data_IF_315198926628
#
_entry.id   IF_315198926628
#
_cell.length_a   1.000
_cell.length_b   1.000
_cell.length_c   1.000
_cell.angle_alpha   90.00
_cell.angle_beta   90.00
_cell.angle_gamma   90.00
#
_symmetry.space_group_name_H-M   'P 1'
#
loop_
_entity.id
_entity.type
_entity.pdbx_description
1 polymer ?
#
# COMPACT_ATOMS: atom_id res chain seq x y z
N UNK A 1 17.39 24.71 -24.76
CA UNK A 1 17.46 26.74 -24.72
C UNK A 1 16.62 26.27 -22.46
N UNK A 2 16.82 27.08 -21.66
CA UNK A 2 15.93 27.21 -20.63
C UNK A 2 14.65 27.71 -20.78
N UNK A 3 13.29 26.49 -20.53
CA UNK A 3 11.77 26.96 -20.77
C UNK A 3 11.92 28.64 -20.09
N UNK A 4 10.31 29.10 -20.43
CA UNK A 4 10.13 30.23 -20.40
C UNK A 4 9.37 29.97 -18.85
N UNK A 5 9.53 31.04 -17.81
CA UNK A 5 8.47 30.86 -16.42
C UNK A 5 7.15 30.67 -16.74
N UNK A 6 6.35 31.53 -17.98
CA UNK A 6 5.33 31.48 -18.37
C UNK A 6 4.79 29.89 -19.16
N UNK A 7 5.43 29.22 -19.89
CA UNK A 7 5.79 28.06 -20.64
C UNK A 7 5.32 26.72 -19.39
N UNK A 8 6.70 27.32 -18.21
CA UNK A 8 6.17 26.30 -16.83
C UNK A 8 5.02 26.25 -16.75
N UNK A 9 4.55 27.61 -16.07
CA UNK A 9 2.91 27.64 -15.33
C UNK A 9 2.50 26.98 -16.32
N UNK A 10 2.08 27.22 -17.31
CA UNK A 10 1.04 26.86 -18.37
C UNK A 10 0.83 25.01 -18.32
N UNK A 11 1.93 24.47 -18.01
CA UNK A 11 1.86 23.36 -18.23
C UNK A 11 1.63 22.68 -17.08
N UNK A 12 1.85 23.15 -15.67
CA UNK A 12 1.71 22.66 -14.41
C UNK A 12 0.33 22.93 -14.10
N UNK A 13 -0.22 24.05 -14.80
CA UNK A 13 -1.69 24.33 -14.97
C UNK A 13 -2.88 23.03 -15.42
N UNK A 14 -2.36 22.93 -16.52
CA UNK A 14 -2.81 21.62 -17.36
C UNK A 14 -2.50 20.26 -16.61
N UNK A 15 -1.68 19.93 -15.92
CA UNK A 15 -1.72 18.89 -15.01
C UNK A 15 -2.17 18.16 -13.98
N UNK A 16 -2.59 19.62 -13.32
CA UNK A 16 -3.20 20.45 -11.85
C UNK A 16 -4.29 19.83 -12.32
N UNK A 17 -5.55 20.73 -13.88
CA UNK A 17 -6.45 20.14 -13.96
C UNK A 17 -6.83 18.40 -14.56
N UNK A 18 -5.51 18.07 -15.24
CA UNK A 18 -5.82 16.60 -14.68
C UNK A 18 -5.35 15.70 -13.71
N UNK A 19 -5.32 15.94 -12.84
CA UNK A 19 -5.15 15.02 -11.79
C UNK A 19 -6.63 15.58 -10.36
N UNK A 20 -6.98 16.45 -11.20
CA UNK A 20 -8.62 16.59 -10.68
C UNK A 20 -9.77 16.42 -11.64
N UNK A 21 -9.29 15.58 -12.34
CA UNK A 21 -10.96 15.63 -13.21
C UNK A 21 -9.98 13.57 -12.97
N UNK A 22 -9.09 13.05 -12.90
CA UNK A 22 -8.48 11.47 -12.78
C UNK A 22 -9.28 11.29 -10.83
N UNK A 23 -9.26 12.38 -9.80
CA UNK A 23 -9.59 12.66 -8.50
C UNK A 23 -11.14 12.91 -8.97
N UNK A 24 -11.81 13.04 -9.82
CA UNK A 24 -13.49 13.26 -9.69
C UNK A 24 -14.08 11.97 -10.43
N UNK A 25 -13.25 11.30 -11.11
CA UNK A 25 -13.76 9.90 -12.16
C UNK A 25 -13.98 10.35 -13.25
N UNK A 26 -13.61 11.40 -13.93
CA UNK A 26 -14.26 12.01 -15.44
C UNK A 26 -13.15 11.77 -16.24
N UNK A 27 -13.11 10.48 -16.20
CA UNK A 27 -11.95 9.28 -17.15
C UNK A 27 -11.86 10.09 -18.78
N UNK A 28 -12.94 10.27 -19.28
CA UNK A 28 -13.22 10.61 -20.98
C UNK A 28 -12.53 11.90 -20.79
N UNK A 29 -12.94 12.71 -20.17
CA UNK A 29 -11.96 14.35 -20.00
C UNK A 29 -10.38 14.46 -19.65
N UNK A 30 -10.13 13.74 -18.84
CA UNK A 30 -9.02 13.73 -18.31
C UNK A 30 -8.15 12.65 -19.65
N UNK A 31 -8.57 11.98 -20.82
CA UNK A 31 -8.10 11.27 -21.65
C UNK A 31 -8.09 12.25 -22.56
N UNK A 32 -9.12 13.23 -22.78
CA UNK A 32 -8.69 14.56 -23.77
C UNK A 32 -7.82 15.66 -23.47
N UNK A 33 -7.90 15.91 -22.65
CA UNK A 33 -6.58 16.62 -22.23
C UNK A 33 -5.20 16.16 -22.01
N UNK A 34 -5.66 14.87 -21.81
CA UNK A 34 -4.25 14.30 -22.12
C UNK A 34 -3.18 14.05 -23.49
N UNK A 35 -3.84 13.82 -24.23
CA UNK A 35 -3.45 14.68 -25.93
C UNK A 35 -2.40 15.69 -25.72
N UNK A 36 -3.32 16.71 -25.27
CA UNK A 36 -2.13 18.30 -25.22
C UNK A 36 -1.68 17.89 -24.79
N UNK A 37 -1.25 17.60 -23.39
CA UNK A 37 -0.02 17.53 -22.27
C UNK A 37 1.13 16.96 -23.04
N UNK A 38 0.68 15.72 -23.36
CA UNK A 38 1.56 14.69 -24.26
C UNK A 38 2.32 15.58 -25.05
N UNK A 39 1.23 16.36 -25.84
CA UNK A 39 1.74 17.22 -27.44
C UNK A 39 2.90 17.97 -26.98
N UNK A 40 2.37 19.16 -25.87
CA UNK A 40 3.24 19.99 -25.20
C UNK A 40 4.87 19.69 -24.46
N UNK A 41 4.53 18.34 -23.48
CA UNK A 41 5.77 17.94 -23.22
C UNK A 41 7.14 17.72 -24.03
N UNK A 42 6.80 17.43 -25.41
CA UNK A 42 7.39 16.66 -26.55
C UNK A 42 7.71 18.12 -26.75
N UNK A 43 7.46 19.02 -27.13
CA UNK A 43 7.40 20.51 -27.31
C UNK A 43 9.12 21.06 -27.29
N UNK A 44 9.29 21.93 -28.09
CA UNK A 44 10.41 22.46 -27.94
C UNK A 44 10.25 23.35 -26.69
N UNK A 45 8.95 24.43 -26.44
CA UNK A 45 8.98 25.21 -25.67
C UNK A 45 8.83 24.56 -24.28
N UNK A 46 7.58 23.35 -24.15
CA UNK A 46 7.36 22.70 -22.72
C UNK A 46 7.82 21.41 -22.57
N UNK A 47 9.17 21.06 -23.21
CA UNK A 47 9.64 20.13 -23.08
C UNK A 47 9.88 18.78 -21.65
N UNK A 48 9.03 18.46 -21.20
CA UNK A 48 9.29 17.73 -20.11
C UNK A 48 9.35 15.93 -20.06
N UNK A 49 10.38 15.39 -19.85
CA UNK A 49 10.71 14.33 -19.48
C UNK A 49 9.68 13.74 -18.65
N UNK A 50 9.68 14.05 -17.54
CA UNK A 50 9.23 13.86 -16.42
C UNK A 50 7.24 13.45 -16.73
N UNK A 51 6.80 14.52 -17.34
CA UNK A 51 5.36 15.09 -17.57
C UNK A 51 5.21 14.45 -18.56
N UNK A 52 5.64 14.04 -19.45
CA UNK A 52 5.58 12.68 -20.68
C UNK A 52 5.44 11.57 -20.35
N UNK A 53 6.18 11.07 -19.07
CA UNK A 53 6.40 9.53 -18.87
C UNK A 53 5.16 9.38 -18.12
N UNK A 54 5.24 10.24 -17.27
CA UNK A 54 3.88 10.38 -16.37
C UNK A 54 2.81 10.32 -17.25
N UNK A 55 1.64 11.12 -18.20
CA UNK A 55 1.13 10.99 -18.72
C UNK A 55 0.74 9.81 -19.99
N UNK A 56 1.95 9.17 -20.18
CA UNK A 56 1.70 8.19 -20.86
C UNK A 56 1.54 6.60 -20.11
N UNK A 57 1.99 7.10 -18.77
CA UNK A 57 1.56 5.91 -18.11
C UNK A 57 0.28 6.17 -17.58
N UNK A 58 -0.29 6.96 -17.01
CA UNK A 58 -1.98 7.19 -16.89
C UNK A 58 -2.71 6.98 -18.11
N UNK A 59 -2.26 7.52 -19.13
CA UNK A 59 -3.18 6.96 -20.54
C UNK A 59 -3.08 5.83 -20.45
N UNK A 60 -1.77 4.64 -20.42
CA UNK A 60 -2.09 3.18 -20.30
C UNK A 60 -3.01 2.87 -19.71
N UNK A 61 -2.57 2.97 -18.24
CA UNK A 61 -3.79 2.90 -17.28
C UNK A 61 -5.66 3.00 -17.16
N UNK A 62 -5.50 4.06 -18.02
CA UNK A 62 -7.13 4.35 -18.86
C UNK A 62 -7.34 3.96 -19.46
N UNK A 63 -5.93 2.97 -20.41
CA UNK A 63 -6.92 2.12 -21.47
C UNK A 63 -6.80 2.70 -22.59
N UNK A 64 -6.01 3.79 -23.15
CA UNK A 64 -5.79 4.86 -24.10
C UNK A 64 -5.36 4.35 -25.04
N UNK A 65 -4.03 2.86 -25.01
CA UNK A 65 -3.41 2.13 -25.75
C UNK A 65 -3.99 0.41 -25.78
N UNK A 66 -3.52 -0.09 -26.88
CA UNK A 66 -3.83 -1.56 -26.83
C UNK A 66 -3.26 -2.40 -25.78
N UNK A 67 -3.88 -3.13 -25.01
CA UNK A 67 -4.11 -3.96 -23.90
C UNK A 67 -2.38 -4.60 -23.65
N UNK A 68 -2.27 -5.18 -25.21
CA UNK A 68 -0.66 -6.09 -24.86
C UNK A 68 0.44 -5.17 -25.10
N UNK A 69 0.31 -3.92 -25.59
CA UNK A 69 1.22 -2.97 -25.49
C UNK A 69 1.28 -2.16 -23.78
N UNK A 70 0.49 -2.49 -23.01
CA UNK A 70 0.32 -1.81 -21.70
C UNK A 70 1.49 -2.10 -20.61
N UNK A 71 1.95 -3.54 -20.65
CA UNK A 71 3.00 -3.80 -19.82
C UNK A 71 4.67 -2.93 -20.57
N UNK A 72 4.80 -2.87 -21.87
CA UNK A 72 6.04 -2.26 -22.17
C UNK A 72 5.76 -1.08 -22.16
N UNK A 73 4.62 -0.10 -22.37
CA UNK A 73 4.87 1.02 -21.85
C UNK A 73 4.43 1.27 -20.70
N UNK A 74 4.14 0.46 -19.92
CA UNK A 74 4.59 1.02 -18.30
C UNK A 74 6.24 0.57 -17.66
N UNK A 75 6.69 0.06 -18.63
CA UNK A 75 8.18 -0.32 -18.58
C UNK A 75 8.83 1.08 -18.87
N UNK A 76 8.73 1.10 -20.11
CA UNK A 76 9.29 2.22 -20.81
C UNK A 76 8.76 3.65 -19.84
N UNK A 77 7.82 3.85 -19.01
CA UNK A 77 7.94 4.50 -17.98
C UNK A 77 8.24 5.05 -16.86
N UNK A 78 8.72 3.61 -15.88
CA UNK A 78 9.34 3.23 -15.20
C UNK A 78 10.98 3.68 -16.07
N UNK A 79 11.61 3.09 -16.66
CA UNK A 79 12.95 3.28 -17.02
C UNK A 79 12.89 5.14 -17.28
N UNK A 80 11.91 5.49 -17.74
CA UNK A 80 11.95 7.15 -18.86
C UNK A 80 12.26 7.94 -17.04
N UNK A 81 11.70 7.75 -16.07
CA UNK A 81 11.04 8.46 -14.86
C UNK A 81 12.52 8.01 -14.22
N UNK A 82 12.93 6.90 -13.88
CA UNK A 82 13.89 6.62 -13.17
C UNK A 82 15.29 7.35 -13.74
N UNK A 83 15.43 7.52 -15.04
CA UNK A 83 16.67 8.18 -15.35
C UNK A 83 16.44 9.56 -15.49
N UNK A 84 15.35 10.70 -15.15
CA UNK A 84 15.03 11.94 -14.60
C UNK A 84 14.73 11.92 -13.27
N UNK A 85 14.74 11.40 -12.81
CA UNK A 85 13.86 11.84 -11.47
C UNK A 85 13.94 10.61 -10.41
N UNK A 86 15.08 9.87 -10.01
CA UNK A 86 15.12 8.47 -9.68
C UNK A 86 15.22 8.64 -8.32
N UNK A 87 13.62 7.85 -7.31
CA UNK A 87 13.66 7.75 -5.90
C UNK A 87 12.20 8.88 -5.95
N UNK A 88 11.58 9.59 -6.69
CA UNK A 88 10.68 10.53 -6.55
C UNK A 88 9.76 9.60 -5.98
N UNK A 89 8.36 10.00 -5.67
CA UNK A 89 7.52 9.60 -5.90
C UNK A 89 6.33 9.18 -6.75
N UNK A 90 6.73 9.88 -7.97
CA UNK A 90 6.37 9.37 -9.55
C UNK A 90 7.24 8.25 -9.63
N UNK A 91 8.43 7.86 -9.77
CA UNK A 91 9.26 7.28 -10.07
C UNK A 91 8.69 5.57 -9.04
N UNK A 92 8.23 5.77 -7.48
CA UNK A 92 7.74 5.11 -7.01
C UNK A 92 6.42 4.56 -7.55
N UNK A 93 5.35 5.32 -7.65
CA UNK A 93 3.86 5.31 -8.14
C UNK A 93 4.08 4.48 -9.80
N UNK A 94 5.28 4.76 -10.62
CA UNK A 94 5.18 3.90 -11.93
C UNK A 94 5.63 1.80 -11.18
N UNK A 95 7.01 2.31 -10.45
CA UNK A 95 7.04 1.11 -10.27
C UNK A 95 5.88 0.18 -9.33
N UNK A 96 5.12 0.85 -8.85
CA UNK A 96 3.66 0.22 -8.23
C UNK A 96 2.87 0.24 -9.42
N UNK A 97 2.62 0.64 -10.03
CA UNK A 97 1.93 0.45 -11.69
C UNK A 97 2.40 -0.85 -12.04
N UNK A 98 3.49 -0.80 -12.41
CA UNK A 98 4.25 -1.97 -13.39
C UNK A 98 4.32 -3.03 -12.58
N UNK A 99 4.52 -3.19 -10.99
CA UNK A 99 4.11 -4.39 -10.95
C UNK A 99 3.05 -4.63 -10.54
N UNK A 100 1.79 -3.95 -10.25
CA UNK A 100 0.28 -4.42 -10.19
C UNK A 100 0.17 -4.95 -11.69
N UNK A 101 -0.05 -4.93 -12.41
CA UNK A 101 -0.02 -5.14 -13.68
C UNK A 101 0.52 -6.40 -13.84
N UNK A 102 1.96 -6.82 -13.27
CA UNK A 102 2.89 -7.93 -13.52
C UNK A 102 1.83 -9.17 -12.41
N UNK A 103 1.29 -8.56 -11.12
CA UNK A 103 0.70 -9.79 -10.65
C UNK A 103 -0.83 -9.73 -11.33
N UNK A 104 -1.30 -8.91 -12.03
CA UNK A 104 -2.41 -8.87 -12.60
C UNK A 104 -2.31 -9.99 -14.17
N UNK A 105 -1.19 -10.37 -14.35
CA UNK A 105 -0.67 -11.61 -15.37
C UNK A 105 -0.81 -12.76 -14.34
N UNK A 106 -0.31 -12.94 -13.29
CA UNK A 106 0.23 -13.64 -12.52
C UNK A 106 1.61 -13.90 -12.56
N UNK A 107 2.51 -12.85 -12.84
CA UNK A 107 4.07 -12.82 -12.56
C UNK A 107 4.16 -12.28 -11.22
N UNK A 108 3.90 -13.08 -10.23
CA UNK A 108 4.20 -12.65 -8.81
C UNK A 108 5.64 -12.60 -8.71
N UNK A 109 6.27 -13.39 -9.30
CA UNK A 109 7.78 -13.11 -8.99
C UNK A 109 8.75 -12.23 -9.37
N UNK A 110 7.66 -11.68 -10.89
CA UNK A 110 8.29 -10.57 -11.64
C UNK A 110 7.87 -9.03 -10.48
N UNK A 111 6.53 -9.56 -10.13
CA UNK A 111 6.00 -8.10 -8.75
C UNK A 111 6.71 -7.97 -7.86
N UNK A 112 7.19 -8.73 -7.55
CA UNK A 112 8.13 -9.10 -5.85
C UNK A 112 9.28 -8.56 -6.35
N UNK A 113 10.29 -8.45 -7.58
CA UNK A 113 11.32 -8.37 -7.86
C UNK A 113 11.11 -6.58 -8.15
N UNK A 114 9.80 -6.41 -8.86
CA UNK A 114 9.79 -4.79 -8.87
C UNK A 114 9.38 -4.33 -7.09
N UNK A 115 8.57 -4.70 -6.38
CA UNK A 115 8.40 -4.09 -5.47
C UNK A 115 10.18 -4.04 -4.33
N UNK A 116 10.66 -5.11 -4.59
CA UNK A 116 11.77 -5.28 -4.24
C UNK A 116 12.67 -3.63 -4.15
N UNK A 117 12.88 -3.17 -5.00
CA UNK A 117 13.42 -1.98 -5.60
C UNK A 117 13.09 -0.90 -5.51
N UNK A 118 11.96 -0.91 -4.41
CA UNK A 118 11.18 0.30 -3.75
C UNK A 118 12.16 0.44 -2.69
N UNK A 119 13.03 1.25 -1.81
CA UNK A 119 13.50 1.19 -0.55
C UNK A 119 14.26 2.71 -0.44
N UNK A 120 14.30 3.11 1.47
CA UNK A 120 14.69 5.08 1.63
C UNK A 120 15.88 4.91 1.14
N UNK A 121 16.89 3.70 1.14
CA UNK A 121 17.98 3.91 0.60
C UNK A 121 18.41 4.81 -1.05
N UNK A 122 17.00 4.19 -1.81
CA UNK A 122 17.15 5.05 -3.16
C UNK A 122 16.42 5.87 -3.38
N UNK A 123 16.14 6.38 -2.08
CA UNK A 123 15.56 7.65 -2.26
C UNK A 123 14.23 7.56 -2.00
N UNK A 124 13.60 6.86 -2.09
CA UNK A 124 12.19 6.53 -1.74
C UNK A 124 10.93 6.86 -0.58
N UNK A 125 10.26 7.80 -0.77
CA UNK A 125 9.59 8.17 0.81
C UNK A 125 8.90 6.65 1.59
N UNK A 126 8.38 7.54 2.54
CA UNK A 126 8.10 6.10 3.23
C UNK A 126 6.82 5.83 3.10
N UNK A 127 5.77 6.46 2.29
CA UNK A 127 4.47 6.17 1.75
C UNK A 127 4.52 5.13 0.35
N UNK A 128 5.53 5.28 -0.49
CA UNK A 128 5.85 4.36 -1.36
C UNK A 128 6.01 3.27 -0.84
N UNK A 129 7.11 3.13 -0.39
CA UNK A 129 8.25 2.15 0.45
C UNK A 129 7.02 1.58 1.28
N UNK A 130 6.36 1.69 2.32
CA UNK A 130 5.14 1.16 2.75
C UNK A 130 3.83 0.44 1.81
N UNK A 131 3.84 1.14 0.83
CA UNK A 131 2.59 0.59 0.19
C UNK A 131 3.15 -0.48 -0.86
N UNK A 132 4.73 -0.79 -1.27
CA UNK A 132 5.41 -1.77 -1.54
C UNK A 132 5.11 -2.83 -0.68
N UNK A 133 5.78 -2.32 0.39
CA UNK A 133 5.67 -3.26 1.22
C UNK A 133 3.99 -4.48 1.95
N UNK A 134 3.64 -3.87 1.59
CA UNK A 134 2.05 -4.50 1.76
C UNK A 134 1.78 -5.06 0.97
N UNK A 135 1.99 -4.27 -0.59
CA UNK A 135 2.04 -4.99 -1.85
C UNK A 135 2.64 -6.84 -1.61
N UNK A 136 4.19 -6.29 -1.03
CA UNK A 136 4.74 -7.69 -1.36
C UNK A 136 4.16 -9.03 -0.25
N UNK A 137 3.58 -8.26 0.66
CA UNK A 137 2.49 -9.14 1.96
C UNK A 137 2.01 -10.10 1.10
N UNK A 138 0.88 -9.23 1.03
CA UNK A 138 -0.25 -10.08 -0.29
C UNK A 138 0.10 -10.84 -1.15
N UNK A 139 1.37 -10.99 -2.25
CA UNK A 139 2.02 -11.63 -2.74
C UNK A 139 2.47 -12.88 -1.98
N UNK A 140 3.06 -12.51 -1.41
CA UNK A 140 3.58 -13.78 -0.33
C UNK A 140 2.81 -14.97 0.26
N UNK A 141 1.78 -13.85 0.83
CA UNK A 141 0.29 -14.86 1.19
C UNK A 141 -0.06 -16.03 0.22
N UNK A 142 -0.25 -15.70 -0.79
CA UNK A 142 -0.66 -16.22 -2.46
C UNK A 142 0.32 -17.03 -2.79
N UNK A 143 1.60 -17.04 -2.15
CA UNK A 143 2.60 -17.75 -2.48
C UNK A 143 2.98 -18.77 -1.35
N UNK A 144 2.07 -18.39 -0.46
CA UNK A 144 1.73 -19.57 0.49
C UNK A 144 3.29 -19.42 1.46
N UNK A 145 4.39 -18.32 1.59
CA UNK A 145 5.36 -17.56 2.26
C UNK A 145 4.82 -16.50 3.45
N UNK A 146 4.24 -17.00 4.28
CA UNK A 146 3.82 -16.49 5.55
C UNK A 146 4.32 -15.85 6.21
N UNK A 147 5.79 -16.60 6.54
CA UNK A 147 6.51 -16.00 7.62
C UNK A 147 7.48 -14.63 6.85
N UNK A 148 7.67 -14.63 5.50
CA UNK A 148 7.68 -13.58 4.92
C UNK A 148 6.90 -12.44 4.94
N UNK A 149 5.76 -12.46 4.41
CA UNK A 149 4.64 -11.90 4.60
C UNK A 149 4.17 -10.72 5.62
N UNK A 150 4.65 -11.55 6.85
CA UNK A 150 3.66 -11.23 8.27
C UNK A 150 5.22 -10.13 8.49
N UNK A 151 6.58 -10.43 8.31
CA UNK A 151 7.58 -9.44 8.22
C UNK A 151 7.23 -8.24 7.52
N UNK A 152 6.23 -8.18 6.04
CA UNK A 152 6.02 -7.37 5.04
C UNK A 152 5.27 -6.40 5.65
N UNK A 153 4.36 -7.09 6.35
CA UNK A 153 3.03 -6.53 6.58
C UNK A 153 3.45 -5.71 8.03
N UNK A 154 4.57 -6.03 8.52
CA UNK A 154 4.69 -5.11 9.80
C UNK A 154 5.29 -4.05 9.64
N UNK A 155 6.51 -4.55 8.45
CA UNK A 155 7.41 -3.26 8.31
C UNK A 155 6.41 -2.40 7.59
N UNK A 156 5.17 -2.23 6.67
CA UNK A 156 4.56 -1.49 5.74
C UNK A 156 3.40 -0.80 6.90
N UNK A 157 3.21 -1.35 7.82
CA UNK A 157 2.65 -0.52 8.66
C UNK A 157 3.65 0.46 9.50
N UNK A 158 4.81 0.13 9.99
CA UNK A 158 5.43 1.05 10.42
C UNK A 158 6.34 1.73 9.71
N UNK A 159 6.55 1.78 8.02
CA UNK A 159 6.49 3.30 7.18
C UNK A 159 5.17 4.01 7.01
N UNK A 160 4.16 3.47 6.94
CA UNK A 160 3.04 4.10 6.72
C UNK A 160 2.28 4.76 7.97
N UNK A 161 2.72 4.14 9.07
CA UNK A 161 2.53 5.01 10.45
C UNK A 161 3.11 6.32 10.48
N UNK A 162 4.52 6.49 9.73
CA UNK A 162 5.12 7.45 9.58
C UNK A 162 4.39 8.60 8.35
N UNK A 163 3.15 8.54 7.90
CA UNK A 163 2.61 9.38 7.02
C UNK A 163 1.43 10.11 7.62
N UNK A 164 0.45 10.32 5.98
CA UNK A 164 -0.53 10.67 6.12
C UNK A 164 -1.77 9.13 5.62
N UNK A 165 -0.79 8.28 5.32
CA UNK A 165 -1.61 7.20 4.61
C UNK A 165 -2.23 6.30 5.68
N UNK A 166 -3.07 7.25 6.66
CA UNK A 166 -3.61 6.33 7.97
C UNK A 166 -4.85 5.06 7.12
N UNK A 167 -5.33 5.10 6.71
CA UNK A 167 -6.35 4.15 6.31
C UNK A 167 -5.40 2.87 5.48
N UNK A 168 -4.19 2.67 4.65
CA UNK A 168 -3.07 1.98 4.53
C UNK A 168 -2.73 1.10 5.68
N UNK A 169 -1.73 2.40 6.27
CA UNK A 169 -1.44 1.92 8.06
C UNK A 169 -2.47 0.70 8.82
N UNK A 170 -3.48 1.25 8.65
CA UNK A 170 -4.59 0.39 9.17
C UNK A 170 -4.74 -1.11 9.01
N UNK A 171 -5.05 -0.82 7.28
CA UNK A 171 -5.39 -2.02 6.63
C UNK A 171 -4.25 -3.09 6.67
N UNK A 172 -3.00 -2.63 6.35
CA UNK A 172 -1.64 -3.43 7.21
C UNK A 172 -1.50 -3.69 8.13
N UNK A 173 -2.27 -3.30 9.06
CA UNK A 173 -2.04 -3.53 10.76
C UNK A 173 -3.00 -4.97 10.97
N UNK A 174 -4.68 -4.82 10.66
CA UNK A 174 -5.62 -5.80 10.57
C UNK A 174 -5.04 -6.47 9.39
N UNK A 175 -4.61 -6.78 8.64
CA UNK A 175 -4.43 -7.92 7.76
C UNK A 175 -3.05 -8.60 8.71
N UNK A 176 -2.21 -8.02 9.38
CA UNK A 176 -1.14 -8.93 9.83
C UNK A 176 -1.93 -9.43 10.92
N UNK A 177 -2.76 -8.55 11.46
CA UNK A 177 -3.58 -9.25 12.96
C UNK A 177 -3.76 -10.60 12.30
N UNK A 178 -5.21 -10.55 11.25
CA UNK A 178 -5.60 -11.62 10.96
C UNK A 178 -4.95 -12.83 10.87
N UNK A 179 -3.44 -12.14 9.68
CA UNK A 179 -2.62 -13.66 9.53
C UNK A 179 -2.01 -14.31 10.59
N UNK A 180 -1.64 -13.20 11.92
CA UNK A 180 -1.00 -13.90 13.08
C UNK A 180 -1.69 -14.31 13.94
N UNK A 181 -3.26 -14.76 13.93
CA UNK A 181 -3.93 -15.03 15.34
C UNK A 181 -4.04 -16.81 15.29
N UNK A 182 -3.86 -17.20 13.59
CA UNK A 182 -3.37 -18.51 13.23
C UNK A 182 -2.31 -19.02 14.46
N UNK A 183 -1.28 -18.10 14.54
CA UNK A 183 0.20 -18.71 14.21
C UNK A 183 0.75 -17.88 16.10
N UNK A 184 -0.02 -17.84 17.05
CA UNK A 184 0.43 -17.20 18.23
C UNK A 184 1.48 -18.53 19.26
N UNK A 185 2.40 -17.87 19.33
CA UNK A 185 3.32 -18.60 20.18
C UNK A 185 4.51 -18.04 20.98
N UNK A 186 3.66 -17.99 22.34
CA UNK A 186 4.80 -17.26 23.57
C UNK A 186 6.19 -17.65 23.12
N UNK A 187 6.92 -18.32 22.76
CA UNK A 187 8.61 -19.09 23.10
C UNK A 187 8.95 -18.22 21.21
N UNK A 188 7.92 -17.68 20.28
CA UNK A 188 8.22 -16.64 19.47
C UNK A 188 9.17 -15.68 20.09
N UNK A 189 10.55 -15.25 19.07
CA UNK A 189 10.73 -14.01 18.89
C UNK A 189 9.72 -12.77 18.34
N UNK A 190 9.85 -11.56 19.12
CA UNK A 190 9.13 -10.55 18.51
C UNK A 190 9.58 -10.30 17.18
N UNK A 191 8.53 -9.68 16.59
CA UNK A 191 8.90 -9.06 14.95
C UNK A 191 9.90 -8.36 14.99
N UNK A 192 9.96 -7.12 16.09
CA UNK A 192 11.08 -6.28 16.09
C UNK A 192 12.59 -7.22 15.97
N UNK A 193 12.85 -8.13 16.72
CA UNK A 193 14.33 -9.45 17.05
C UNK A 193 14.17 -9.52 15.50
N UNK A 194 13.16 -10.32 14.88
CA UNK A 194 12.56 -11.47 13.35
C UNK A 194 13.34 -10.32 12.24
N UNK A 195 12.61 -8.97 12.24
CA UNK A 195 13.40 -8.30 11.17
C UNK A 195 14.85 -7.74 11.44
N UNK A 196 15.51 -7.61 12.90
CA UNK A 196 16.96 -7.47 12.77
C UNK A 196 17.70 -8.33 12.27
N UNK A 197 17.03 -9.65 12.89
CA UNK A 197 17.79 -10.72 12.41
C UNK A 197 17.82 -11.07 10.90
N UNK A 198 16.91 -11.29 10.13
CA UNK A 198 16.38 -11.25 8.69
C UNK A 198 17.63 -11.39 8.06
N UNK A 199 17.79 -13.00 7.16
CA UNK A 199 18.99 -13.32 6.53
C UNK A 199 18.13 -13.36 5.00
N UNK A 200 18.81 -13.34 3.86
CA UNK A 200 18.44 -13.90 2.42
C UNK A 200 18.23 -15.46 2.99
N UNK A 201 16.93 -16.24 2.29
CA UNK A 201 16.80 -17.21 2.85
C UNK A 201 16.65 -18.43 1.40
N UNK A 202 17.56 -19.46 1.83
CA UNK A 202 17.23 -20.16 0.44
C UNK A 202 15.90 -21.41 0.59
N UNK A 203 15.14 -21.85 0.87
CA UNK A 203 14.09 -22.25 1.54
C UNK A 203 13.20 -21.85 2.51
N UNK A 204 12.10 -21.93 1.60
CA UNK A 204 10.32 -21.18 2.28
C UNK A 204 10.30 -22.53 3.24
N UNK A 205 10.72 -22.17 4.39
CA UNK A 205 9.52 -23.11 5.43
C UNK A 205 8.85 -22.36 5.87
N UNK A 206 7.43 -22.74 6.15
CA UNK A 206 6.68 -22.15 6.82
C UNK A 206 6.32 -22.16 8.03
N UNK A 207 8.00 -21.64 8.95
CA UNK A 207 7.51 -21.63 10.58
C UNK A 207 7.09 -20.07 11.18
N UNK A 208 6.25 -19.80 10.50
CA UNK A 208 5.55 -18.62 11.39
C UNK A 208 4.80 -18.83 12.49
N UNK A 209 5.82 -18.05 13.57
CA UNK A 209 5.14 -18.22 14.92
C UNK A 209 4.95 -16.94 15.24
N UNK A 210 4.48 -16.27 16.07
CA UNK A 210 3.82 -15.09 16.38
C UNK A 210 4.10 -14.74 18.20
N UNK A 211 4.47 -13.87 18.23
CA UNK A 211 4.69 -13.18 19.49
C UNK A 211 3.35 -12.38 20.35
N UNK A 212 3.32 -12.72 21.23
CA UNK A 212 1.60 -12.41 21.86
C UNK A 212 1.74 -10.99 21.94
N UNK A 213 3.29 -10.90 22.59
CA UNK A 213 2.99 -9.19 22.61
C UNK A 213 3.43 -8.04 21.16
N UNK A 214 3.43 -8.98 20.20
CA UNK A 214 3.36 -8.25 18.86
C UNK A 214 1.94 -7.61 19.11
N UNK A 215 1.08 -9.21 19.27
CA UNK A 215 -0.57 -8.53 18.80
C UNK A 215 -1.00 -7.22 19.45
N UNK A 216 -0.63 -7.62 20.85
CA UNK A 216 -0.72 -6.48 21.94
C UNK A 216 -0.10 -5.57 21.69
N UNK A 217 1.05 -5.11 21.67
CA UNK A 217 1.66 -3.46 20.77
C UNK A 217 0.54 -3.26 19.64
N UNK A 218 0.64 -4.04 18.67
CA UNK A 218 -0.42 -3.14 17.37
C UNK A 218 -1.63 -3.06 17.86
N UNK A 219 -2.44 -4.02 18.81
CA UNK A 219 -4.01 -3.67 19.12
C UNK A 219 -3.87 -2.17 19.87
N UNK A 220 -3.26 -2.02 20.87
CA UNK A 220 -3.12 -0.59 21.55
C UNK A 220 -2.52 0.24 20.80
N UNK A 221 -1.73 -0.10 19.48
CA UNK A 221 -1.71 1.10 18.39
C UNK A 221 -2.80 1.46 17.76
N UNK A 222 -3.63 0.67 16.98
CA UNK A 222 -5.10 0.97 16.20
C UNK A 222 -6.00 1.10 17.27
N UNK A 223 -6.73 0.48 18.31
CA UNK A 223 -7.62 0.50 18.99
C UNK A 223 -8.35 1.48 19.21
N UNK A 224 -7.24 2.89 19.70
CA UNK A 224 -7.86 4.46 19.90
C UNK A 224 -8.62 4.44 18.24
N UNK A 225 -7.96 4.51 17.14
CA UNK A 225 -8.60 4.77 16.36
C UNK A 225 -9.60 4.31 15.69
N UNK A 226 -9.65 2.80 15.85
CA UNK A 226 -11.11 1.77 15.44
C UNK A 226 -11.87 2.09 16.09
N UNK A 227 -12.00 2.66 18.15
CA UNK A 227 -12.77 2.70 18.84
C UNK A 227 -13.53 4.41 19.16
N UNK A 228 -13.09 4.76 17.92
CA UNK A 228 -13.49 6.52 17.77
C UNK A 228 -14.64 6.68 17.12
N UNK A 229 -14.92 5.76 16.34
CA UNK A 229 -16.44 5.07 15.67
C UNK A 229 -17.01 3.62 16.04
N UNK A 230 -17.90 3.13 16.74
CA UNK A 230 -18.39 2.25 17.19
C UNK A 230 -19.31 1.18 15.69
N UNK A 231 -20.61 3.00 15.51
CA UNK A 231 -21.09 2.51 14.55
C UNK A 231 -20.85 1.42 13.32
N UNK A 232 -21.74 1.44 12.43
CA UNK A 232 -21.32 0.25 11.40
C UNK A 232 -22.06 -1.30 11.46
N UNK A 233 -22.78 -1.17 10.11
CA UNK A 233 -23.28 -2.63 9.86
C UNK A 233 -22.54 -4.11 10.28
N UNK A 234 -21.07 -3.60 9.08
CA UNK A 234 -19.94 -4.72 9.02
C UNK A 234 -18.39 -4.46 10.01
N UNK A 235 -18.29 -4.34 10.79
CA UNK A 235 -17.22 -4.33 11.63
C UNK A 235 -15.98 -5.37 11.90
N UNK A 236 -15.59 -5.99 10.72
CA UNK A 236 -14.32 -7.16 10.62
C UNK A 236 -13.46 -6.36 12.10
N UNK A 237 -13.25 -5.21 11.57
CA UNK A 237 -12.18 -4.37 12.10
C UNK A 237 -12.06 -4.92 13.94
N UNK A 238 -13.35 -4.81 14.49
CA UNK A 238 -13.66 -5.23 16.16
C UNK A 238 -14.07 -6.48 15.88
N UNK A 239 -14.37 -7.58 14.95
CA UNK A 239 -14.06 -8.97 15.33
C UNK A 239 -12.63 -9.60 15.72
N UNK A 240 -11.85 -9.25 14.71
CA UNK A 240 -10.42 -9.12 14.90
C UNK A 240 -9.97 -9.02 16.10
N UNK A 241 -9.94 -7.58 17.01
CA UNK A 241 -10.01 -7.60 18.17
C UNK A 241 -10.64 -7.94 19.34
N UNK A 242 -11.85 -8.62 19.36
CA UNK A 242 -12.45 -9.75 19.86
C UNK A 242 -11.94 -10.84 20.16
N UNK A 243 -11.55 -11.62 18.81
CA UNK A 243 -10.63 -12.89 18.35
C UNK A 243 -9.22 -12.82 19.34
N UNK A 244 -8.63 -11.56 19.40
CA UNK A 244 -7.31 -11.49 19.51
C UNK A 244 -7.38 -11.59 20.96
N UNK A 245 -8.04 -10.92 21.82
CA UNK A 245 -8.88 -10.56 23.02
C UNK A 245 -8.67 -12.07 23.78
N UNK A 246 -9.68 -12.65 23.04
CA UNK A 246 -9.90 -13.90 23.81
C UNK A 246 -9.01 -15.11 23.74
N UNK A 247 -8.12 -15.28 22.30
CA UNK A 247 -6.85 -15.68 22.39
C UNK A 247 -5.62 -15.40 23.01
N UNK A 248 -5.29 -14.13 23.50
CA UNK A 248 -4.92 -13.62 24.23
C UNK A 248 -4.90 -13.29 25.65
N UNK A 249 -6.35 -14.03 26.26
CA UNK A 249 -6.81 -13.65 27.52
C UNK A 249 -6.74 -12.23 28.13
N UNK A 250 -6.82 -11.28 26.82
CA UNK A 250 -6.78 -10.07 27.58
C UNK A 250 -7.54 -8.98 27.50
N UNK A 251 -8.45 -8.77 28.71
CA UNK A 251 -10.36 -8.17 28.63
C UNK A 251 -9.70 -6.75 28.67
N UNK A 252 -8.41 -5.77 28.38
CA UNK A 252 -8.99 -4.16 28.35
C UNK A 252 -9.78 -3.88 27.13
N UNK A 253 -9.53 -4.23 25.96
CA UNK A 253 -10.29 -3.97 24.87
C UNK A 253 -11.65 -3.79 25.13
N UNK A 254 -11.99 -5.27 25.29
CA UNK A 254 -13.17 -6.50 25.00
C UNK A 254 -14.10 -5.07 26.42
N UNK A 255 -13.52 -4.81 27.35
CA UNK A 255 -14.37 -3.98 28.60
C UNK A 255 -14.49 -2.78 27.91
N UNK A 256 -13.85 -2.10 27.12
CA UNK A 256 -14.39 -0.98 26.55
C UNK A 256 -15.29 -1.09 25.62
N UNK A 257 -15.23 -1.71 24.68
CA UNK A 257 -16.55 -2.23 23.56
C UNK A 257 -17.98 -2.35 24.89
N UNK A 258 -17.82 -3.34 25.33
CA UNK A 258 -18.79 -3.72 26.40
C UNK A 258 -19.67 -2.33 26.92
N UNK A 259 -18.91 -1.28 27.61
CA UNK A 259 -18.99 -0.27 27.86
C UNK A 259 -19.59 0.85 27.12
N UNK A 260 -19.49 0.83 25.89
CA UNK A 260 -20.12 1.24 24.30
C UNK A 260 -20.88 0.39 23.51
N UNK A 261 -21.57 -0.34 24.17
CA UNK A 261 -22.21 -1.65 23.65
C UNK A 261 -23.56 -1.36 22.62
N UNK A 262 -24.08 0.45 22.80
CA UNK A 262 -24.84 1.07 22.70
C UNK A 262 -24.56 1.46 21.35
N UNK A 263 -23.73 1.55 21.18
CA UNK A 263 -22.71 2.49 19.50
C UNK A 263 -22.89 1.17 18.38
N UNK A 264 -22.09 0.18 18.87
CA UNK A 264 -22.28 -1.03 18.17
C UNK A 264 -23.30 -1.14 17.75
N UNK A 265 -23.70 -1.42 16.12
CA UNK A 265 -24.70 -1.52 15.54
C UNK A 265 -24.57 -3.15 14.55
N UNK A 266 -23.34 -3.76 14.54
CA UNK A 266 -22.90 -4.90 13.83
C UNK A 266 -23.59 -6.18 14.76
N UNK A 267 -24.55 -7.22 14.53
CA UNK A 267 -24.65 -7.97 15.41
C UNK A 267 -24.05 -9.21 15.76
N UNK A 268 -22.86 -9.19 14.87
CA UNK A 268 -22.24 -10.32 15.07
C UNK A 268 -21.00 -10.30 16.04
N UNK A 269 -20.98 -8.65 16.27
CA UNK A 269 -20.04 -8.01 17.67
C UNK A 269 -21.04 -8.12 18.78
N UNK A 270 -22.03 -7.75 18.55
CA UNK A 270 -23.14 -7.72 19.34
C UNK A 270 -23.47 -8.92 20.12
N UNK A 271 -23.27 -10.09 19.20
CA UNK A 271 -23.45 -11.67 19.95
C UNK A 271 -22.09 -11.64 20.69
N UNK A 272 -20.92 -11.67 20.07
CA UNK A 272 -20.07 -12.19 20.25
C UNK A 272 -19.29 -11.59 22.12
N UNK A 273 -19.85 -9.95 22.32
CA UNK A 273 -20.23 -9.62 23.72
C UNK A 273 -20.64 -10.28 24.35
N UNK A 274 -21.40 -11.17 24.43
CA UNK A 274 -22.34 -12.00 24.95
C UNK A 274 -21.98 -12.97 26.25
N UNK A 275 -21.55 -13.41 24.90
CA UNK A 275 -20.43 -14.38 25.74
C UNK A 275 -19.50 -13.98 27.12
#
# INVERSE_FOLDING_TARGET
MPQSPNSIKKINELTLMFKNLLSDGKTDEALLLSEKILKDSQSIEYRSHEIEAWIRMERALLGAINEEKIGEELRWCVDRIEAVSPGSTLHGLAILNLSSWHRNKGEYMMSLVLLSDLSVEKGHGNDVVGLARLESGRLLIQMEDLESASRHLWISRKYLSETSMSAECLTSSLEWLNLSLDFINPDSSTMKEKIQSAKPRINSNNNLGVNPLDIIELIDDIFPSISKNLSGQARDDLGLIIDATELLNEQKWISELRNRKSEIQDPRILEALQS
#
